data_IF_139141801840
#
_entry.id   IF_139141801840
#
_cell.length_a   1.000
_cell.length_b   1.000
_cell.length_c   1.000
_cell.angle_alpha   90.00
_cell.angle_beta   90.00
_cell.angle_gamma   90.00
#
_symmetry.space_group_name_H-M   'P 1'
#
loop_
_entity.id
_entity.type
_entity.pdbx_description
1 polymer ?
#
# COMPACT_ATOMS: atom_id res chain seq x y z
N UNK A 1 11.33 -5.26 -4.62
CA UNK A 1 11.86 -4.64 -3.06
C UNK A 1 13.23 -5.69 -3.42
N UNK A 2 14.22 -5.45 -3.60
CA UNK A 2 15.89 -6.07 -2.74
C UNK A 2 16.09 -6.21 -1.61
N UNK A 3 16.21 -7.01 -0.75
CA UNK A 3 16.32 -6.96 0.67
C UNK A 3 17.73 -7.52 1.32
N UNK A 4 18.25 -6.72 2.00
CA UNK A 4 19.73 -6.75 2.34
C UNK A 4 20.27 -5.87 3.81
N UNK A 5 21.31 -6.35 4.19
CA UNK A 5 21.61 -5.78 5.24
C UNK A 5 22.39 -4.11 4.74
N UNK A 6 22.88 -3.05 5.94
CA UNK A 6 23.24 -2.05 5.52
C UNK A 6 22.21 -1.21 4.85
N UNK A 7 20.79 -1.61 4.33
CA UNK A 7 19.58 -1.02 3.83
C UNK A 7 19.48 0.94 4.17
N UNK A 8 19.16 1.65 2.90
CA UNK A 8 18.71 2.79 3.87
C UNK A 8 16.84 2.83 4.22
N UNK A 9 16.48 1.67 3.95
CA UNK A 9 14.85 1.53 4.79
C UNK A 9 14.96 0.47 5.39
N UNK A 10 15.06 0.60 6.81
CA UNK A 10 15.78 -0.79 7.55
C UNK A 10 14.77 -0.86 8.42
N UNK A 11 14.24 -2.37 8.57
CA UNK A 11 12.85 -2.23 9.68
C UNK A 11 13.81 -2.21 11.25
N UNK A 12 12.62 -1.76 11.88
CA UNK A 12 12.57 -1.41 13.47
C UNK A 12 12.37 -2.78 13.61
N UNK A 13 13.38 -3.97 14.07
CA UNK A 13 12.66 -5.45 14.07
C UNK A 13 11.69 -5.86 15.10
N UNK A 14 11.66 -4.65 16.10
CA UNK A 14 11.22 -4.94 17.65
C UNK A 14 9.59 -4.25 17.61
N UNK A 15 9.74 -3.06 16.77
CA UNK A 15 8.38 -2.52 16.78
C UNK A 15 6.98 -2.79 15.51
N UNK A 16 6.83 -4.23 15.91
CA UNK A 16 6.10 -4.47 15.20
C UNK A 16 4.64 -5.21 15.95
N UNK A 17 3.39 -5.40 15.29
CA UNK A 17 2.58 -6.27 16.24
C UNK A 17 1.25 -6.30 15.19
N UNK A 18 0.76 -7.78 15.42
CA UNK A 18 -0.11 -8.54 13.86
C UNK A 18 -1.51 -8.47 15.00
N UNK A 19 -2.18 -8.85 13.84
CA UNK A 19 -4.01 -9.44 14.80
C UNK A 19 -4.39 -9.91 13.42
N UNK A 20 -4.52 -11.37 13.67
CA UNK A 20 -5.14 -11.92 12.91
C UNK A 20 -6.33 -12.89 13.57
N UNK A 21 -7.62 -12.99 12.77
CA UNK A 21 -8.74 -13.29 13.43
C UNK A 21 -9.18 -14.13 12.27
N UNK A 22 -10.53 -15.31 12.41
CA UNK A 22 -11.40 -15.81 11.34
C UNK A 22 -12.35 -14.97 11.33
N UNK A 23 -12.30 -14.58 10.48
CA UNK A 23 -13.47 -13.60 9.69
C UNK A 23 -14.00 -13.79 8.03
N UNK A 24 -15.71 -13.33 7.58
CA UNK A 24 -15.60 -13.72 6.49
C UNK A 24 -16.11 -11.80 5.64
N UNK A 25 -15.09 -11.33 5.80
CA UNK A 25 -15.23 -9.73 5.28
C UNK A 25 -15.05 -9.89 3.85
N UNK A 26 -13.96 -10.42 3.17
CA UNK A 26 -13.72 -11.01 1.88
C UNK A 26 -13.01 -11.99 1.81
N UNK A 27 -13.08 -12.74 0.57
CA UNK A 27 -12.72 -13.93 0.53
C UNK A 27 -13.55 -14.58 -0.72
N UNK A 28 -12.42 -15.26 -1.65
CA UNK A 28 -12.42 -16.18 -2.82
C UNK A 28 -13.04 -17.86 -2.72
N UNK A 29 -14.47 -17.69 -2.21
CA UNK A 29 -14.74 -19.20 -2.12
C UNK A 29 -15.21 -19.93 -3.66
N UNK A 30 -15.35 -18.73 -4.64
CA UNK A 30 -15.65 -20.04 -5.96
C UNK A 30 -14.65 -19.65 -6.65
N UNK A 31 -13.90 -20.72 -7.10
CA UNK A 31 -12.63 -21.19 -7.41
C UNK A 31 -12.65 -20.86 -9.16
N UNK A 32 -14.34 -21.20 -9.57
CA UNK A 32 -14.19 -21.12 -10.97
C UNK A 32 -14.06 -19.21 -11.73
N UNK A 33 -14.38 -18.29 -10.50
CA UNK A 33 -14.58 -16.54 -10.55
C UNK A 33 -13.06 -16.11 -9.97
N UNK A 34 -12.94 -15.46 -11.03
CA UNK A 34 -11.60 -14.14 -10.27
C UNK A 34 -12.66 -13.58 -8.99
N UNK A 35 -13.70 -12.93 -8.87
CA UNK A 35 -14.39 -12.89 -8.51
C UNK A 35 -14.67 -12.86 -6.85
N UNK A 36 -14.33 -11.68 -6.07
CA UNK A 36 -14.88 -12.17 -4.69
C UNK A 36 -16.23 -12.23 -4.07
N UNK A 37 -16.63 -12.50 -3.31
CA UNK A 37 -17.75 -12.37 -2.45
C UNK A 37 -17.12 -10.59 -1.16
N UNK A 38 -17.75 -10.40 -0.86
CA UNK A 38 -17.77 -8.82 -0.38
C UNK A 38 -18.64 -8.59 0.44
N UNK A 39 -18.68 -8.74 2.12
CA UNK A 39 -18.87 -7.70 2.97
C UNK A 39 -18.73 -6.27 3.19
N UNK A 40 -19.29 -5.59 2.31
CA UNK A 40 -18.23 -4.20 2.29
C UNK A 40 -18.57 -3.44 3.79
N UNK A 41 -19.75 -3.85 4.31
CA UNK A 41 -20.13 -2.97 5.72
C UNK A 41 -18.89 -4.13 6.97
N UNK A 42 -18.83 -5.35 7.10
CA UNK A 42 -18.00 -6.03 7.40
C UNK A 42 -16.44 -5.39 7.36
N UNK A 43 -15.96 -5.39 6.03
CA UNK A 43 -14.78 -5.28 5.67
C UNK A 43 -14.42 -3.75 6.20
N UNK A 44 -14.77 -3.17 6.73
CA UNK A 44 -14.72 -2.16 7.04
C UNK A 44 -14.29 -1.93 8.64
N UNK A 45 -15.04 -2.68 9.43
CA UNK A 45 -14.98 -2.89 11.11
C UNK A 45 -14.28 -4.17 10.90
N UNK A 46 -14.21 -4.51 10.49
CA UNK A 46 -12.53 -5.76 10.01
C UNK A 46 -11.31 -5.01 10.04
N UNK A 47 -11.04 -3.94 9.24
CA UNK A 47 -9.84 -3.36 8.70
C UNK A 47 -9.90 -2.23 10.29
N UNK A 48 -10.74 -2.03 10.98
CA UNK A 48 -10.53 -0.89 11.50
C UNK A 48 -10.28 -1.56 13.20
N UNK A 49 -10.90 -2.58 13.40
CA UNK A 49 -10.49 -3.66 14.81
C UNK A 49 -9.35 -4.06 14.53
N UNK A 50 -8.77 -4.58 13.49
CA UNK A 50 -7.45 -4.96 13.11
C UNK A 50 -6.13 -3.83 13.62
N UNK A 51 -6.86 -2.50 12.98
CA UNK A 51 -5.98 -1.25 13.32
C UNK A 51 -5.90 -0.88 14.33
N UNK A 52 -6.80 -1.08 14.98
CA UNK A 52 -6.92 -0.75 16.95
C UNK A 52 -5.83 -1.84 17.58
N UNK A 53 -6.46 -3.01 17.13
CA UNK A 53 -5.31 -4.06 17.84
C UNK A 53 -3.85 -3.91 17.48
N UNK A 54 -4.01 -3.69 16.48
CA UNK A 54 -2.26 -3.64 15.88
C UNK A 54 -1.41 -2.27 16.35
N UNK A 55 -1.98 -1.28 16.53
CA UNK A 55 -1.67 0.09 16.87
C UNK A 55 -1.58 0.14 18.49
N UNK A 56 -2.14 -0.65 18.88
CA UNK A 56 -2.15 -0.99 20.77
C UNK A 56 -0.82 -1.79 20.70
N UNK A 57 -0.57 -2.69 20.76
CA UNK A 57 0.25 -3.90 20.54
C UNK A 57 1.47 -3.17 20.76
N UNK A 58 1.63 -2.17 18.98
CA UNK A 58 2.80 -1.59 18.32
C UNK A 58 3.16 -0.41 19.81
N UNK A 59 2.09 0.31 20.44
CA UNK A 59 2.64 1.18 21.14
C UNK A 59 3.03 0.66 22.62
N UNK A 60 2.20 -0.37 22.62
CA UNK A 60 2.72 -0.88 24.62
C UNK A 60 4.23 -1.97 23.91
N UNK A 61 4.83 -2.03 22.63
CA UNK A 61 5.61 -3.29 22.89
C UNK A 61 6.98 -1.42 22.80
N UNK A 62 6.51 -0.62 21.93
CA UNK A 62 7.37 0.75 21.70
C UNK A 62 7.43 1.46 23.09
N UNK A 63 6.72 1.39 23.95
CA UNK A 63 6.53 2.15 25.20
C UNK A 63 7.70 0.89 26.45
N UNK A 64 7.64 -0.55 26.23
CA UNK A 64 8.42 -1.27 26.66
C UNK A 64 9.88 -1.09 26.95
N UNK A 65 10.62 -0.44 25.17
CA UNK A 65 11.52 -0.48 24.61
C UNK A 65 12.38 1.10 24.71
N UNK A 66 11.12 1.82 24.59
CA UNK A 66 11.66 3.56 24.38
C UNK A 66 11.22 4.17 25.52
N UNK A 67 10.95 3.57 26.70
CA UNK A 67 10.46 4.22 28.14
C UNK A 67 10.02 5.50 27.98
N UNK A 68 8.86 5.29 26.66
CA UNK A 68 7.79 7.27 26.57
C UNK A 68 6.99 6.06 25.85
N UNK A 69 5.50 7.01 25.61
CA UNK A 69 4.43 6.78 25.30
C UNK A 69 4.36 6.89 23.88
N UNK A 70 3.73 6.06 23.11
CA UNK A 70 4.20 6.09 21.44
C UNK A 70 2.83 6.92 21.14
N UNK A 71 2.64 8.08 20.32
CA UNK A 71 1.68 8.86 19.48
C UNK A 71 1.89 8.91 17.99
N UNK A 72 0.93 9.63 17.05
CA UNK A 72 1.21 10.13 16.03
C UNK A 72 2.88 10.49 15.75
N UNK A 73 2.83 11.61 16.97
CA UNK A 73 4.10 12.53 16.27
C UNK A 73 5.28 11.38 16.58
N UNK A 74 5.63 10.41 17.03
CA UNK A 74 6.83 9.75 17.06
C UNK A 74 6.83 8.86 16.12
N UNK A 75 5.94 9.35 14.38
CA UNK A 75 6.47 8.89 13.41
C UNK A 75 6.39 9.60 12.31
N UNK A 76 7.53 9.93 11.20
CA UNK A 76 7.13 11.20 10.54
C UNK A 76 6.16 10.67 9.38
N UNK A 77 5.96 9.83 9.17
CA UNK A 77 4.73 9.03 7.84
C UNK A 77 4.49 7.88 8.65
N UNK A 78 3.23 7.82 7.67
CA UNK A 78 2.06 6.32 8.38
C UNK A 78 1.39 6.03 6.96
N UNK A 79 1.91 4.61 6.35
CA UNK A 79 1.34 4.12 5.24
C UNK A 79 0.73 3.23 5.26
N UNK A 80 -0.09 2.77 4.67
CA UNK A 80 -1.65 2.11 4.82
C UNK A 80 -1.76 1.36 3.60
N UNK A 81 -2.33 -0.15 3.90
CA UNK A 81 -3.05 -0.61 2.45
C UNK A 81 -3.81 0.31 2.08
N UNK A 82 -3.80 0.85 0.91
CA UNK A 82 -5.06 1.30 0.53
C UNK A 82 -5.90 1.07 -0.96
N UNK A 83 -6.82 0.00 -0.35
CA UNK A 83 -8.00 -0.18 -1.14
C UNK A 83 -8.34 0.96 -1.90
N UNK A 84 -9.05 2.04 -1.42
CA UNK A 84 -9.26 3.33 -2.02
C UNK A 84 -9.13 4.34 -0.79
N UNK A 85 -8.63 5.52 -1.11
CA UNK A 85 -8.22 6.87 -0.46
C UNK A 85 -8.89 7.20 0.44
N UNK A 86 -10.41 7.16 0.60
CA UNK A 86 -11.43 7.14 2.01
C UNK A 86 -11.17 6.40 3.26
N UNK A 87 -10.95 5.54 2.72
CA UNK A 87 -10.26 4.67 3.86
C UNK A 87 -9.06 4.68 4.84
N UNK A 88 -8.05 5.09 3.98
CA UNK A 88 -6.67 5.94 4.47
C UNK A 88 -7.06 6.69 5.58
N UNK A 89 -7.63 7.80 4.35
CA UNK A 89 -8.56 8.71 5.71
C UNK A 89 -9.01 8.51 7.10
N UNK A 90 -10.42 7.70 6.85
CA UNK A 90 -10.40 7.37 8.10
C UNK A 90 -9.43 6.20 9.11
N UNK A 91 -8.66 5.53 8.46
CA UNK A 91 -7.32 5.19 9.09
C UNK A 91 -6.77 6.11 9.59
N UNK A 92 -5.82 6.86 9.50
CA UNK A 92 -4.84 7.95 10.27
C UNK A 92 -6.24 8.76 11.34
N UNK A 93 -7.31 9.11 11.03
CA UNK A 93 -8.11 9.50 11.61
C UNK A 93 -8.28 8.71 12.90
N UNK A 94 -8.88 7.32 12.42
CA UNK A 94 -8.67 6.45 13.68
C UNK A 94 -7.48 6.21 14.77
N UNK A 95 -6.21 5.86 13.98
CA UNK A 95 -5.36 6.38 14.97
C UNK A 95 -4.82 7.44 15.92
N UNK A 96 -5.57 8.86 15.25
CA UNK A 96 -5.58 10.02 15.98
C UNK A 96 -6.36 9.45 17.09
N UNK A 97 -7.75 9.01 17.00
CA UNK A 97 -8.87 8.82 18.37
C UNK A 97 -8.28 7.61 19.20
N UNK A 98 -7.17 6.91 18.55
CA UNK A 98 -6.88 6.01 19.83
C UNK A 98 -5.63 6.62 20.63
N UNK A 99 -5.10 7.84 20.33
CA UNK A 99 -4.11 8.94 20.78
C UNK A 99 -4.98 9.37 21.95
N UNK A 100 -6.02 10.35 21.38
CA UNK A 100 -6.81 10.49 22.32
C UNK A 100 -7.43 9.75 23.62
N UNK A 101 -7.82 8.50 22.86
CA UNK A 101 -8.33 7.63 23.83
C UNK A 101 -7.38 7.30 25.30
N UNK A 102 -6.22 7.04 24.73
CA UNK A 102 -5.23 6.80 25.31
C UNK A 102 -4.21 8.01 26.13
N UNK A 103 -4.99 9.18 26.22
CA UNK A 103 -4.45 10.33 26.90
C UNK A 103 -3.07 11.06 26.61
N UNK A 104 -2.89 10.89 25.45
CA UNK A 104 -1.63 11.28 24.55
C UNK A 104 -1.90 12.40 24.67
N UNK A 105 -0.29 12.91 24.95
CA UNK A 105 0.14 14.58 24.99
C UNK A 105 0.27 15.28 24.15
N UNK A 106 -0.27 14.80 22.49
CA UNK A 106 0.19 15.07 21.63
C UNK A 106 -1.32 15.63 21.19
N UNK A 107 -2.39 14.78 21.84
CA UNK A 107 -3.87 15.44 21.47
C UNK A 107 -3.69 16.58 21.65
N UNK A 108 -4.36 17.58 20.82
CA UNK A 108 -4.71 19.04 21.35
C UNK A 108 -5.86 19.21 22.11
N UNK A 109 -6.12 20.29 22.62
CA UNK A 109 -7.47 20.52 23.75
C UNK A 109 -8.61 20.97 22.49
N UNK A 110 -8.97 21.23 21.43
CA UNK A 110 -9.81 21.02 20.59
C UNK A 110 -10.00 19.84 19.92
N UNK A 111 -8.94 19.14 20.09
CA UNK A 111 -9.57 17.37 19.13
C UNK A 111 -10.17 16.57 20.55
N UNK A 112 -9.48 17.07 21.90
CA UNK A 112 -10.63 16.14 23.17
C UNK A 112 -11.85 16.84 23.34
N UNK A 113 -11.81 18.65 23.12
CA UNK A 113 -13.58 18.88 23.36
C UNK A 113 -13.99 18.04 22.26
N UNK A 114 -14.28 17.89 21.05
CA UNK A 114 -14.54 17.26 19.78
C UNK A 114 -14.82 16.15 20.26
N UNK A 115 -14.12 15.15 21.07
CA UNK A 115 -13.72 13.76 20.87
C UNK A 115 -14.37 13.18 21.88
N UNK A 116 -14.50 14.07 23.27
CA UNK A 116 -15.09 13.89 24.18
C UNK A 116 -16.35 12.97 24.44
N UNK A 117 -17.54 13.51 23.10
CA UNK A 117 -18.66 12.84 23.52
C UNK A 117 -18.63 12.17 22.68
N UNK A 118 -17.86 10.98 22.45
CA UNK A 118 -17.54 9.32 22.21
C UNK A 118 -16.74 8.87 23.04
N UNK A 119 -15.97 9.06 24.23
CA UNK A 119 -15.02 8.45 25.02
C UNK A 119 -15.82 7.29 25.06
N UNK A 120 -17.32 7.59 25.89
CA UNK A 120 -17.88 6.07 26.06
C UNK A 120 -18.27 5.37 24.90
N UNK A 121 -17.73 5.20 23.74
CA UNK A 121 -18.57 4.31 22.86
C UNK A 121 -17.74 3.12 23.16
N UNK A 122 -18.46 2.40 22.57
CA UNK A 122 -17.77 0.42 23.06
C UNK A 122 -17.18 0.37 21.05
N UNK A 123 -16.39 -0.89 21.72
CA UNK A 123 -15.14 -0.55 20.31
C UNK A 123 -16.37 -0.99 18.88
N UNK A 124 -17.24 -1.77 19.06
CA UNK A 124 -18.13 -2.14 18.06
C UNK A 124 -19.00 -0.58 17.36
N UNK A 125 -20.00 -0.33 18.64
CA UNK A 125 -20.32 1.25 18.19
C UNK A 125 -19.76 2.09 17.64
N UNK A 126 -18.26 2.59 18.26
CA UNK A 126 -17.07 3.00 17.44
C UNK A 126 -16.66 3.23 16.03
N UNK A 127 -16.77 1.47 15.93
CA UNK A 127 -16.54 1.06 14.22
C UNK A 127 -18.00 1.69 13.52
N UNK A 128 -19.20 1.69 13.93
CA UNK A 128 -20.38 2.18 13.11
C UNK A 128 -21.02 3.67 13.26
N UNK A 129 -20.21 4.15 14.35
CA UNK A 129 -20.48 5.88 14.90
C UNK A 129 -19.76 6.94 13.36
N UNK A 130 -20.58 7.14 12.28
CA UNK A 130 -20.68 8.49 11.17
C UNK A 130 -20.09 9.64 11.91
N UNK A 131 -20.65 9.96 12.86
CA UNK A 131 -20.69 11.00 13.44
C UNK A 131 -19.11 11.34 14.24
N UNK A 132 -18.84 10.14 15.10
CA UNK A 132 -17.13 9.63 15.60
C UNK A 132 -16.50 9.72 14.58
N UNK A 133 -16.43 9.26 12.88
CA UNK A 133 -15.80 9.08 11.83
C UNK A 133 -15.88 10.42 11.14
N UNK A 134 -16.63 11.44 11.14
CA UNK A 134 -16.60 13.36 10.58
C UNK A 134 -15.94 13.76 11.68
N UNK A 135 -16.36 13.75 12.90
CA UNK A 135 -15.03 14.15 14.06
C UNK A 135 -14.13 14.25 13.79
N UNK A 136 -13.21 12.88 14.19
CA UNK A 136 -12.31 12.26 14.17
C UNK A 136 -11.55 12.87 12.54
N UNK A 137 -11.93 12.69 11.70
CA UNK A 137 -10.93 13.12 10.09
C UNK A 137 -11.33 14.55 10.22
N UNK A 138 -11.75 15.36 11.11
CA UNK A 138 -11.94 16.97 11.82
C UNK A 138 -10.53 17.21 11.86
N UNK A 139 -10.57 16.94 12.94
CA UNK A 139 -9.61 16.94 14.08
C UNK A 139 -8.25 16.13 13.55
N UNK A 140 -8.07 14.89 12.77
CA UNK A 140 -6.77 14.36 11.82
C UNK A 140 -6.31 15.22 10.91
N UNK A 141 -7.39 16.42 9.78
CA UNK A 141 -7.07 16.59 8.77
C UNK A 141 -6.04 17.43 8.69
N UNK A 142 -5.21 18.43 9.44
CA UNK A 142 -3.80 18.66 9.25
C UNK A 142 -2.86 17.69 9.29
N UNK A 143 -2.74 17.44 10.04
CA UNK A 143 -2.22 15.97 10.41
C UNK A 143 -2.12 14.94 8.92
N UNK A 144 -2.90 15.06 8.57
CA UNK A 144 -3.01 13.78 7.05
C UNK A 144 -2.41 14.45 6.31
N UNK A 145 -2.66 15.87 6.10
CA UNK A 145 -2.05 16.71 4.86
C UNK A 145 -0.50 16.29 5.04
N UNK A 146 0.12 16.04 6.51
CA UNK A 146 1.77 16.38 6.42
C UNK A 146 1.78 14.74 6.60
N UNK A 147 1.53 13.99 7.23
CA UNK A 147 1.92 12.83 7.86
C UNK A 147 1.21 11.34 6.96
N UNK A 148 0.01 11.57 6.15
CA UNK A 148 -0.36 10.57 5.08
C UNK A 148 -0.40 11.02 3.77
N UNK A 149 -0.82 12.46 3.62
CA UNK A 149 -0.82 12.69 1.84
C UNK A 149 0.44 12.23 1.22
N UNK A 150 1.25 12.13 1.63
CA UNK A 150 2.28 12.30 0.60
C UNK A 150 2.68 10.49 0.32
N UNK A 151 2.26 9.49 0.96
CA UNK A 151 1.77 8.52 0.23
C UNK A 151 0.84 8.10 -0.85
N UNK A 152 -0.10 8.75 -0.88
CA UNK A 152 -1.22 8.56 -1.89
C UNK A 152 -1.55 9.06 -3.56
N UNK A 153 -0.31 8.98 -3.79
CA UNK A 153 -0.60 9.42 -5.42
C UNK A 153 -1.12 8.37 -5.96
N UNK A 154 0.40 7.28 -5.92
CA UNK A 154 0.42 6.12 -6.62
C UNK A 154 -1.40 5.43 -6.38
N UNK A 155 -1.77 4.94 -5.04
CA UNK A 155 -2.83 4.34 -4.89
C UNK A 155 -3.95 5.34 -5.52
N UNK A 156 -3.87 6.47 -5.26
CA UNK A 156 -5.23 7.81 -6.14
C UNK A 156 -4.87 7.66 -7.99
N UNK A 157 -4.07 6.86 -7.73
CA UNK A 157 -3.74 7.33 -9.48
C UNK A 157 -4.12 6.08 -9.91
N UNK A 158 -3.60 4.76 -9.25
CA UNK A 158 -3.63 3.35 -10.01
C UNK A 158 -5.10 2.64 -9.55
N UNK A 159 -5.28 3.32 -8.24
CA UNK A 159 -6.17 1.89 -7.59
C UNK A 159 -5.88 0.96 -6.87
N UNK A 160 -6.61 0.01 -6.66
CA UNK A 160 -6.26 -1.32 -5.48
C UNK A 160 -5.31 -2.31 -5.89
N UNK A 161 -3.83 -2.48 -5.63
CA UNK A 161 -3.10 -3.12 -6.14
C UNK A 161 -2.71 -4.35 -5.34
N UNK A 162 -3.89 -4.57 -3.78
CA UNK A 162 -4.18 -6.01 -3.20
C UNK A 162 -2.66 -5.96 -2.44
N UNK A 163 -1.64 -7.25 -2.45
CA UNK A 163 -0.78 -6.84 -1.75
C UNK A 163 0.43 -5.72 -1.79
N UNK A 164 0.46 -5.17 -3.49
CA UNK A 164 1.26 -4.45 -3.43
C UNK A 164 0.89 -2.79 -3.28
N UNK A 165 -0.67 -2.84 -2.57
CA UNK A 165 -1.20 -1.52 -2.56
C UNK A 165 -0.19 -0.75 -1.21
N UNK A 166 0.05 -1.40 -0.26
CA UNK A 166 1.06 -0.61 1.02
C UNK A 166 2.03 -0.12 0.28
N UNK A 167 3.09 -1.33 -0.53
CA UNK A 167 4.53 -0.85 -0.83
C UNK A 167 4.32 0.16 -1.90
N UNK A 168 3.38 0.40 -3.06
CA UNK A 168 2.90 1.53 -3.47
C UNK A 168 2.85 2.77 -2.73
N UNK A 169 1.84 2.74 -1.88
CA UNK A 169 1.92 3.96 -0.77
C UNK A 169 3.05 4.48 -0.28
N UNK A 170 4.21 3.34 -0.26
CA UNK A 170 5.49 3.46 0.52
C UNK A 170 6.36 4.25 -0.88
N UNK A 171 6.12 3.90 -2.32
CA UNK A 171 7.20 3.94 -3.17
C UNK A 171 6.40 5.94 -3.36
N UNK A 172 5.69 6.11 -3.36
CA UNK A 172 4.81 7.32 -3.81
C UNK A 172 5.37 8.70 -2.35
N UNK A 173 5.48 8.03 -0.81
CA UNK A 173 6.19 8.72 0.31
C UNK A 173 7.62 8.93 -0.57
N UNK A 174 8.66 7.44 -0.70
CA UNK A 174 10.04 7.92 -1.15
C UNK A 174 9.92 8.61 -2.64
N UNK A 175 9.25 8.62 -3.41
CA UNK A 175 9.57 9.57 -4.41
C UNK A 175 9.09 11.20 -4.45
N UNK A 176 8.02 11.66 -3.06
CA UNK A 176 7.58 12.96 -2.82
C UNK A 176 8.50 13.55 -2.12
N UNK A 177 9.51 12.87 -0.82
CA UNK A 177 10.11 13.45 -0.11
C UNK A 177 11.68 12.31 0.21
N UNK A 178 12.17 12.12 -0.64
CA UNK A 178 13.27 11.02 -0.24
C UNK A 178 14.67 12.30 -0.07
N UNK A 179 14.60 13.58 0.04
CA UNK A 179 15.38 14.38 0.42
C UNK A 179 15.53 14.47 2.01
N UNK A 180 14.05 14.45 2.35
CA UNK A 180 13.63 14.77 3.89
C UNK A 180 13.39 13.45 5.16
N UNK A 181 13.66 12.41 4.50
CA UNK A 181 13.67 11.15 5.19
C UNK A 181 14.82 10.68 5.81
N UNK A 182 15.85 11.37 5.58
CA UNK A 182 16.68 11.01 6.43
C UNK A 182 16.80 10.99 7.90
N UNK A 183 17.21 9.81 8.99
CA UNK A 183 16.82 9.43 10.10
C UNK A 183 15.08 9.54 10.68
N UNK A 184 14.49 9.38 9.29
CA UNK A 184 13.09 9.79 10.05
C UNK A 184 12.00 8.21 10.00
N UNK A 185 11.12 8.43 11.02
CA UNK A 185 10.58 6.93 10.96
C UNK A 185 9.26 6.95 9.97
N UNK A 186 9.25 5.66 9.31
CA UNK A 186 7.89 5.20 8.77
C UNK A 186 7.07 4.60 9.33
N UNK A 187 5.78 4.57 9.78
CA UNK A 187 4.38 3.33 10.28
C UNK A 187 4.00 3.06 9.08
N UNK A 188 4.03 1.94 8.69
CA UNK A 188 3.26 0.86 7.90
C UNK A 188 2.21 -0.23 8.57
N UNK A 189 1.20 0.33 8.20
CA UNK A 189 0.07 -0.73 8.33
C UNK A 189 -0.48 -1.62 6.84
N UNK A 190 -0.17 -2.98 7.06
CA UNK A 190 -0.84 -4.21 6.02
C UNK A 190 -1.96 -4.52 6.74
N UNK A 191 -3.47 -5.09 5.62
CA UNK A 191 -4.04 -5.33 5.69
C UNK A 191 -4.83 -6.44 4.99
N UNK A 192 -5.34 -7.72 5.41
CA UNK A 192 -5.44 -8.72 4.22
C UNK A 192 -6.58 -9.49 4.67
N UNK A 193 -7.96 -9.26 4.49
CA UNK A 193 -8.61 -9.85 4.85
C UNK A 193 -8.77 -11.51 5.02
N UNK A 194 -9.95 -11.72 5.58
CA UNK A 194 -10.15 -13.42 6.30
C UNK A 194 -9.69 -13.63 7.44
N UNK A 195 -9.09 -12.65 8.67
CA UNK A 195 -8.13 -11.77 8.58
C UNK A 195 -6.69 -12.10 8.95
N UNK A 196 -5.74 -10.98 8.06
CA UNK A 196 -4.55 -11.13 8.72
C UNK A 196 -3.80 -9.54 8.38
N UNK A 197 -3.27 -9.08 9.91
CA UNK A 197 -2.66 -7.29 9.44
C UNK A 197 -1.64 -7.63 10.41
N UNK A 198 -0.39 -6.32 10.20
CA UNK A 198 0.54 -6.31 11.03
C UNK A 198 0.62 -4.36 10.83
N UNK A 199 0.66 -4.24 12.06
CA UNK A 199 1.64 -2.60 11.83
C UNK A 199 3.20 -2.92 12.26
N UNK A 200 4.16 -2.51 11.96
CA UNK A 200 5.26 -2.17 11.64
C UNK A 200 6.10 -0.86 11.24
N UNK A 201 7.58 -1.01 11.83
CA UNK A 201 8.19 0.30 11.47
C UNK A 201 9.43 0.03 10.55
N UNK A 202 9.59 1.22 9.98
CA UNK A 202 10.92 1.73 9.13
C UNK A 202 11.30 2.53 9.81
N UNK A 203 12.95 2.52 10.22
CA UNK A 203 13.94 3.65 10.11
C UNK A 203 14.60 4.00 8.31
N UNK A 204 14.86 5.34 8.24
CA UNK A 204 15.26 5.74 7.60
C UNK A 204 16.54 6.38 7.57
N UNK A 205 17.41 6.19 6.75
CA UNK A 205 19.06 6.52 6.42
C UNK A 205 19.42 6.74 5.01
N UNK A 206 20.33 7.87 4.17
CA UNK A 206 20.56 8.04 3.16
C UNK A 206 20.49 6.68 2.41
N UNK A 207 21.47 5.73 3.31
CA UNK A 207 21.98 4.98 2.47
C UNK A 207 23.50 5.33 1.73
N UNK A 208 23.88 4.50 0.94
CA UNK A 208 24.85 4.47 -0.16
C UNK A 208 24.76 4.31 -1.70
N UNK A 209 24.92 4.81 -2.59
CA UNK A 209 24.65 4.51 -3.88
C UNK A 209 25.30 3.13 -4.11
N UNK A 210 24.38 1.75 -5.04
CA UNK A 210 23.40 2.46 -5.40
C UNK A 210 21.87 2.22 -4.93
N UNK A 211 21.82 1.83 -3.40
CA UNK A 211 20.97 1.24 -2.17
C UNK A 211 21.14 2.54 -1.43
N UNK A 212 20.65 4.39 -2.23
CA UNK A 212 20.65 5.23 -1.53
C UNK A 212 18.85 5.96 -1.74
N UNK A 213 18.31 6.66 -1.24
CA UNK A 213 17.15 7.17 -1.13
C UNK A 213 16.74 7.81 -2.07
N UNK A 214 17.70 8.99 -2.12
CA UNK A 214 17.71 9.55 -3.73
C UNK A 214 17.85 8.57 -4.86
N UNK A 215 19.05 7.45 -4.93
CA UNK A 215 19.11 6.43 -6.11
C UNK A 215 17.14 6.01 -6.16
N UNK A 216 16.84 5.60 -5.13
CA UNK A 216 15.86 4.85 -5.24
C UNK A 216 14.38 6.08 -5.36
N UNK A 217 15.00 6.93 -5.06
CA UNK A 217 13.16 8.25 -5.66
C UNK A 217 13.38 8.28 -6.96
N UNK A 218 14.62 8.11 -7.64
CA UNK A 218 15.04 8.62 -9.06
C UNK A 218 14.62 7.91 -9.41
N UNK A 219 14.76 6.04 -9.71
CA UNK A 219 14.75 4.83 -10.38
C UNK A 219 13.19 4.88 -10.18
N UNK A 220 12.72 4.94 -8.95
CA UNK A 220 11.03 4.75 -9.33
C UNK A 220 10.34 5.18 -10.80
N UNK A 221 10.75 6.70 -11.01
CA UNK A 221 10.73 6.91 -12.40
C UNK A 221 9.09 7.16 -12.33
N UNK A 222 8.44 7.75 -11.47
CA UNK A 222 7.29 7.97 -11.04
C UNK A 222 6.16 8.37 -12.40
N UNK A 223 6.90 9.96 -12.31
CA UNK A 223 5.99 10.86 -13.27
C UNK A 223 5.97 10.15 -14.71
N UNK A 224 7.46 9.65 -15.34
CA UNK A 224 7.20 9.34 -16.27
C UNK A 224 6.05 7.94 -16.63
N UNK A 225 6.00 7.14 -15.33
CA UNK A 225 5.18 6.21 -15.69
C UNK A 225 4.13 6.53 -15.99
N UNK A 226 3.28 7.64 -14.82
CA UNK A 226 2.00 7.98 -15.07
C UNK A 226 1.53 8.72 -16.16
N UNK A 227 2.69 9.45 -16.89
CA UNK A 227 2.41 10.38 -17.92
C UNK A 227 2.68 9.80 -19.21
N UNK A 228 3.00 8.25 -19.57
CA UNK A 228 3.06 7.29 -20.28
C UNK A 228 2.05 5.90 -20.25
N UNK A 229 0.91 6.64 -19.48
CA UNK A 229 -0.39 6.14 -19.49
C UNK A 229 -1.23 6.03 -20.61
N UNK A 230 -2.20 4.99 -20.88
CA UNK A 230 -2.67 5.21 -21.95
C UNK A 230 -4.38 5.25 -21.32
N UNK A 231 -5.29 6.35 -21.26
CA UNK A 231 -6.82 6.90 -20.89
C UNK A 231 -7.46 5.62 -21.93
N UNK A 232 -8.41 4.71 -21.46
CA UNK A 232 -9.57 4.09 -22.31
C UNK A 232 -11.06 4.65 -22.11
N UNK A 233 -11.72 4.57 -22.66
CA UNK A 233 -12.93 5.22 -22.64
C UNK A 233 -13.60 3.85 -21.89
N UNK A 234 -14.68 4.15 -20.89
CA UNK A 234 -15.23 3.09 -19.96
C UNK A 234 -15.79 1.91 -20.67
N UNK A 235 -16.37 1.90 -22.08
CA UNK A 235 -16.62 1.07 -22.80
C UNK A 235 -16.10 0.60 -22.99
N UNK A 236 -15.05 0.31 -23.66
CA UNK A 236 -14.11 -0.11 -23.69
C UNK A 236 -12.89 -0.93 -22.55
N UNK A 237 -13.08 -0.62 -21.38
CA UNK A 237 -12.68 -0.73 -20.40
C UNK A 237 -13.47 -2.23 -20.06
N UNK A 238 -15.19 -1.67 -20.09
CA UNK A 238 -16.21 -2.77 -19.76
C UNK A 238 -15.89 -4.25 -20.62
N UNK A 239 -15.74 -3.71 -21.79
CA UNK A 239 -15.23 -4.83 -23.06
C UNK A 239 -13.84 -5.58 -22.29
N UNK A 240 -13.15 -5.34 -22.12
CA UNK A 240 -11.93 -5.66 -21.51
C UNK A 240 -12.16 -6.35 -20.67
N UNK A 241 -12.88 -6.02 -19.34
CA UNK A 241 -13.03 -7.12 -18.24
C UNK A 241 -13.84 -8.37 -18.70
N UNK A 242 -14.92 -8.17 -19.55
CA UNK A 242 -15.54 -9.27 -20.00
C UNK A 242 -14.84 -9.94 -20.56
N UNK A 243 -13.56 -9.47 -21.66
CA UNK A 243 -13.04 -10.64 -21.90
C UNK A 243 -11.64 -11.62 -21.04
N UNK A 244 -11.10 -10.46 -19.87
CA UNK A 244 -10.86 -10.98 -19.04
C UNK A 244 -11.38 -12.17 -18.56
N UNK A 245 -12.75 -12.00 -17.76
CA UNK A 245 -13.22 -13.08 -17.48
C UNK A 245 -13.75 -14.24 -18.31
N UNK A 246 -13.33 -14.01 -19.81
CA UNK A 246 -13.70 -15.19 -20.46
C UNK A 246 -12.29 -16.41 -20.69
N UNK A 247 -11.43 -15.46 -20.24
CA UNK A 247 -9.52 -15.84 -20.31
C UNK A 247 -9.28 -16.31 -19.00
N UNK A 248 -10.21 -15.99 -17.72
CA UNK A 248 -9.63 -16.60 -16.27
C UNK A 248 -10.19 -18.44 -16.42
N UNK A 249 -9.03 -18.46 -15.98
CA UNK A 249 -9.10 -20.26 -15.81
C UNK A 249 -9.44 -20.98 -17.39
N UNK A 250 -9.46 -20.15 -18.53
CA UNK A 250 -9.33 -20.89 -19.71
C UNK A 250 -8.03 -21.46 -20.28
N UNK A 251 -8.33 -22.28 -21.12
CA UNK A 251 -6.78 -22.51 -21.70
C UNK A 251 -7.41 -22.59 -23.39
N UNK A 252 -6.22 -23.08 -24.25
CA UNK A 252 -6.23 -23.15 -25.55
C UNK A 252 -6.51 -22.24 -26.47
N UNK A 253 -5.46 -20.83 -25.83
CA UNK A 253 -6.10 -20.11 -26.97
C UNK A 253 -4.66 -18.57 -27.13
N UNK A 254 -4.76 -17.88 -28.05
CA UNK A 254 -3.52 -16.62 -28.32
C UNK A 254 -4.37 -15.44 -27.97
N UNK A 255 -3.16 -14.50 -27.34
CA UNK A 255 -3.89 -13.51 -26.98
C UNK A 255 -3.41 -12.38 -28.41
N UNK A 256 -3.98 -11.14 -28.08
CA UNK A 256 -3.54 -10.46 -29.06
C UNK A 256 -2.19 -9.69 -29.29
N UNK A 257 -1.77 -9.99 -30.51
CA UNK A 257 -0.75 -9.47 -30.92
C UNK A 257 -0.26 -7.93 -30.85
N UNK A 258 -1.39 -7.10 -30.71
CA UNK A 258 -0.91 -5.88 -30.60
C UNK A 258 0.16 -5.60 -29.13
N UNK A 259 1.14 -5.16 -29.01
CA UNK A 259 2.17 -4.36 -28.14
C UNK A 259 2.59 -2.90 -28.35
N UNK A 260 1.63 -2.27 -29.15
CA UNK A 260 1.74 -0.56 -28.90
C UNK A 260 1.94 -0.08 -27.92
N UNK A 261 1.00 -0.22 -27.00
CA UNK A 261 0.49 0.27 -25.68
C UNK A 261 1.58 0.02 -24.40
N UNK A 262 2.33 -1.08 -24.87
CA UNK A 262 3.24 -1.76 -23.96
C UNK A 262 4.59 -1.01 -24.00
N UNK A 263 5.17 -0.44 -22.88
CA UNK A 263 6.53 0.15 -22.70
C UNK A 263 7.59 -0.82 -23.13
N UNK A 264 8.62 -0.58 -23.74
CA UNK A 264 9.63 -1.25 -24.11
C UNK A 264 10.08 -2.62 -23.24
N UNK A 265 10.43 -3.51 -22.94
CA UNK A 265 10.98 -4.53 -22.26
C UNK A 265 9.85 -4.85 -21.14
N UNK A 266 8.49 -5.22 -21.59
CA UNK A 266 7.67 -4.94 -20.84
C UNK A 266 7.55 -6.88 -21.36
N UNK A 267 7.37 -7.66 -20.20
CA UNK A 267 6.59 -8.65 -20.62
C UNK A 267 5.52 -8.91 -20.78
N UNK A 268 4.61 -9.79 -21.48
CA UNK A 268 3.52 -10.25 -22.22
C UNK A 268 2.96 -11.19 -22.40
N UNK A 269 1.82 -11.98 -21.92
CA UNK A 269 1.37 -13.28 -22.07
C UNK A 269 1.19 -13.20 -23.40
N UNK A 270 1.38 -14.52 -24.43
CA UNK A 270 1.36 -14.88 -25.37
C UNK A 270 0.02 -15.46 -25.70
N UNK A 271 0.26 -16.86 -25.39
CA UNK A 271 -0.63 -18.10 -25.01
C UNK A 271 -1.22 -18.55 -24.06
N UNK A 272 -1.91 -19.57 -24.00
CA UNK A 272 -2.00 -20.96 -23.12
C UNK A 272 -2.37 -21.50 -23.55
N UNK A 273 -1.93 -22.87 -23.68
CA UNK A 273 -1.87 -23.80 -24.54
C UNK A 273 -3.44 -24.96 -24.01
N UNK A 274 -3.38 -25.92 -24.87
CA UNK A 274 -4.61 -27.07 -24.02
C UNK A 274 -3.98 -27.60 -23.19
N UNK A 275 -2.72 -27.54 -22.45
CA UNK A 275 -2.29 -27.83 -20.81
C UNK A 275 -2.06 -26.87 -20.10
N UNK A 276 -2.96 -25.71 -20.10
CA UNK A 276 -2.85 -24.39 -19.51
C UNK A 276 -1.76 -23.89 -19.42
N UNK A 277 -0.64 -24.17 -20.21
CA UNK A 277 0.82 -23.83 -19.94
C UNK A 277 1.04 -22.31 -20.61
N UNK A 278 1.51 -21.75 -19.88
CA UNK A 278 1.32 -20.24 -20.23
C UNK A 278 2.83 -19.76 -21.32
N UNK A 279 2.64 -18.99 -22.06
CA UNK A 279 4.08 -18.92 -22.66
C UNK A 279 3.91 -17.27 -22.95
N UNK A 280 5.12 -16.62 -22.89
CA UNK A 280 5.56 -15.52 -22.22
C UNK A 280 6.17 -14.61 -22.98
N UNK A 281 6.34 -13.55 -24.26
CA UNK A 281 7.42 -12.82 -24.60
C UNK A 281 7.65 -11.63 -23.95
N UNK A 282 8.61 -11.16 -24.18
CA UNK A 282 9.18 -9.92 -24.09
C UNK A 282 8.98 -8.35 -24.99
N UNK A 283 8.40 -7.16 -24.75
CA UNK A 283 8.51 -6.67 -26.10
C UNK A 283 10.04 -5.91 -26.37
N UNK A 284 10.31 -5.94 -27.43
CA UNK A 284 11.77 -5.89 -27.73
C UNK A 284 12.23 -4.10 -27.25
N UNK A 285 13.25 -3.66 -26.88
CA UNK A 285 14.03 -2.17 -27.19
C UNK A 285 13.91 -1.71 -28.39
N UNK A 286 13.19 -0.54 -28.29
CA UNK A 286 13.72 -0.12 -29.99
C UNK A 286 15.09 0.12 -29.76
N UNK A 287 15.36 -0.26 -31.03
CA UNK A 287 16.87 0.37 -31.27
C UNK A 287 17.09 1.67 -31.49
N UNK A 288 17.84 2.22 -30.86
CA UNK A 288 18.11 3.45 -30.79
C UNK A 288 19.40 3.52 -31.80
N UNK A 289 18.78 3.60 -33.01
CA UNK A 289 20.14 4.33 -34.33
C UNK A 289 21.12 4.97 -34.26
N UNK A 290 22.40 4.87 -33.48
CA UNK A 290 22.90 5.92 -32.99
C UNK A 290 24.22 5.05 -32.10
N UNK A 291 24.99 4.34 -32.76
CA UNK A 291 26.38 4.02 -31.50
C UNK A 291 26.31 4.21 -30.14
N UNK A 292 27.11 3.29 -29.38
CA UNK A 292 27.51 3.22 -28.47
C UNK A 292 26.55 3.05 -26.83
N UNK A 293 26.80 2.18 -26.21
CA UNK A 293 26.97 1.09 -26.33
C UNK A 293 26.38 -0.39 -24.96
N UNK A 294 26.74 -1.37 -25.60
CA UNK A 294 26.35 -2.66 -24.79
C UNK A 294 26.88 -2.52 -23.69
N UNK A 295 26.69 -2.63 -22.66
CA UNK A 295 26.58 -3.22 -21.42
C UNK A 295 25.71 -4.26 -20.94
N UNK A 296 26.23 -5.42 -21.30
CA UNK A 296 25.55 -6.95 -21.67
C UNK A 296 25.24 -7.61 -19.82
N UNK A 297 24.34 -8.33 -20.03
CA UNK A 297 24.64 -9.66 -19.07
C UNK A 297 23.58 -10.82 -20.11
N UNK A 298 24.88 -11.41 -20.84
CA UNK A 298 24.52 -13.29 -21.17
C UNK A 298 24.32 -13.81 -20.09
N UNK A 299 23.41 -14.37 -20.69
CA UNK A 299 23.34 -16.45 -19.90
C UNK A 299 24.22 -16.68 -19.97
N UNK A 300 25.02 -16.60 -19.29
CA UNK A 300 26.00 -18.01 -19.34
C UNK A 300 25.14 -19.27 -18.49
N UNK A 301 24.93 -19.98 -19.53
CA UNK A 301 24.37 -21.46 -19.13
C UNK A 301 25.95 -22.13 -19.15
N UNK A 302 26.06 -22.63 -17.78
CA UNK A 302 27.77 -23.60 -17.44
C UNK A 302 26.57 -24.98 -17.07
N UNK A 303 26.78 -26.15 -18.05
CA UNK A 303 27.36 -27.44 -17.81
C UNK A 303 25.67 -28.46 -16.76
#
# INVERSE_FOLDING_TARGET
MLIGPNAPISFESKYRASHMAHVYDFYKPDLASEYPVVDGKLSQTCYLMALDSCYRQFCNKYEKIAGKQFSISDAEYFVFHSPYNKLVQKSFARLYYNDFMRNCSYVDDDAKEKLQSFSNLTGEESYQSRDLEKASQQVAKHLYGIKVQPTTLLPKQIGNMYTASLYAALASVLYNKHDSLNGQRIVMFSYGSGLTSTMFSLRLNNGQHPFSLSNIGSVLGVTEKLQSRHETLPEKFVETLKLMEHRYGAKDFETSSDTSLLQPGTFYLTKVDSMYRRFYSQKPAEEIGGGKTKCCNGFANGH
#
